data_IF_026343866819
#
_entry.id   IF_026343866819
#
_cell.length_a   1.000
_cell.length_b   1.000
_cell.length_c   1.000
_cell.angle_alpha   90.00
_cell.angle_beta   90.00
_cell.angle_gamma   90.00
#
_symmetry.space_group_name_H-M   'P 1'
#
loop_
_entity.id
_entity.type
_entity.pdbx_description
1 polymer ?
#
# COMPACT_ATOMS: atom_id res chain seq x y z
N UNK A 1 14.34 -22.03 3.69
CA UNK A 1 14.62 -20.68 3.73
C UNK A 1 13.43 -20.45 1.98
N UNK A 2 13.24 -19.55 2.15
CA UNK A 2 11.56 -19.48 0.89
C UNK A 2 12.79 -18.58 -0.07
N UNK A 3 12.23 -19.41 -1.10
CA UNK A 3 12.93 -19.14 -2.82
C UNK A 3 12.80 -17.93 -3.09
N UNK A 4 13.16 -16.73 -2.93
CA UNK A 4 13.12 -15.52 -3.02
C UNK A 4 12.64 -15.08 -4.54
N UNK A 5 13.28 -15.95 -5.17
CA UNK A 5 12.81 -15.78 -6.92
C UNK A 5 11.45 -16.23 -6.57
N UNK A 6 10.89 -17.44 -6.67
CA UNK A 6 9.59 -17.82 -7.34
C UNK A 6 9.11 -17.34 -6.08
N UNK A 7 8.95 -16.37 -5.20
CA UNK A 7 8.38 -15.76 -3.91
C UNK A 7 8.11 -14.61 -4.89
N UNK A 8 9.10 -13.43 -6.02
CA UNK A 8 8.64 -12.44 -6.34
C UNK A 8 8.06 -12.48 -7.51
N UNK A 9 8.38 -13.53 -8.57
CA UNK A 9 7.40 -14.10 -9.57
C UNK A 9 6.60 -14.50 -9.35
N UNK A 10 5.85 -15.18 -7.61
CA UNK A 10 4.47 -14.97 -7.25
C UNK A 10 3.90 -13.83 -7.69
N UNK A 11 4.72 -13.52 -6.68
CA UNK A 11 3.59 -11.51 -6.41
C UNK A 11 3.75 -10.50 -7.54
N UNK A 12 4.32 -11.02 -8.62
CA UNK A 12 4.38 -10.45 -10.07
C UNK A 12 3.00 -10.89 -10.48
N UNK A 13 2.95 -12.20 -10.94
CA UNK A 13 1.53 -12.64 -11.37
C UNK A 13 0.13 -12.13 -10.74
N UNK A 14 0.71 -12.07 -9.07
CA UNK A 14 -0.55 -11.92 -8.40
C UNK A 14 -1.12 -10.11 -8.76
N UNK A 15 -0.21 -9.57 -8.70
CA UNK A 15 -0.49 -7.91 -9.41
C UNK A 15 -1.19 -8.05 -10.61
N UNK A 16 -0.34 -8.84 -11.43
CA UNK A 16 -0.86 -9.30 -12.97
C UNK A 16 -2.52 -9.25 -12.91
N UNK A 17 -2.94 -10.07 -12.21
CA UNK A 17 -4.40 -10.70 -11.89
C UNK A 17 -5.19 -9.67 -11.48
N UNK A 18 -4.08 -8.60 -10.27
CA UNK A 18 -4.92 -7.88 -9.85
C UNK A 18 -5.45 -6.69 -10.92
N UNK A 19 -4.43 -6.48 -11.41
CA UNK A 19 -4.72 -5.57 -12.69
C UNK A 19 -6.01 -5.83 -13.52
N UNK A 20 -5.78 -7.17 -14.07
CA UNK A 20 -6.84 -7.67 -14.83
C UNK A 20 -8.06 -7.47 -14.49
N UNK A 21 -8.20 -7.61 -12.61
CA UNK A 21 -9.64 -7.88 -12.22
C UNK A 21 -10.15 -6.49 -12.17
N UNK A 22 -8.93 -5.62 -11.72
CA UNK A 22 -9.45 -3.80 -11.85
C UNK A 22 -10.06 -3.37 -13.09
N UNK A 23 -9.26 -4.01 -14.30
CA UNK A 23 -9.73 -3.54 -15.52
C UNK A 23 -11.03 -4.46 -16.01
N UNK A 24 -11.39 -5.08 -15.59
CA UNK A 24 -12.78 -5.92 -15.72
C UNK A 24 -13.83 -5.58 -15.22
N UNK A 25 -13.62 -5.26 -13.70
CA UNK A 25 -14.40 -4.28 -13.03
C UNK A 25 -14.57 -2.85 -13.11
N UNK A 26 -13.75 -2.43 -14.29
CA UNK A 26 -14.34 -1.01 -14.28
C UNK A 26 -13.63 0.37 -13.35
N UNK A 27 -12.60 -0.62 -12.02
CA UNK A 27 -12.36 0.19 -10.85
C UNK A 27 -10.90 0.47 -11.22
N UNK A 28 -10.60 1.49 -10.28
CA UNK A 28 -9.68 1.80 -10.40
C UNK A 28 -8.79 2.34 -9.19
N UNK A 29 -7.29 2.56 -9.06
CA UNK A 29 -6.29 2.33 -8.01
C UNK A 29 -5.42 3.12 -8.17
N UNK A 30 -5.00 3.68 -6.66
CA UNK A 30 -3.87 4.56 -6.54
C UNK A 30 -3.43 4.22 -5.49
N UNK A 31 -2.16 4.49 -5.30
CA UNK A 31 -0.94 4.00 -4.25
C UNK A 31 -0.44 5.26 -3.38
N UNK A 32 -0.04 5.73 -2.51
CA UNK A 32 0.70 6.43 -1.77
C UNK A 32 1.80 6.00 -0.83
N UNK A 33 3.26 5.71 -1.31
CA UNK A 33 4.04 4.90 -0.86
C UNK A 33 5.59 5.38 0.33
N UNK A 34 5.32 5.20 1.38
CA UNK A 34 6.67 5.65 1.65
C UNK A 34 7.42 3.97 1.92
N UNK A 35 7.72 3.28 2.76
CA UNK A 35 8.45 2.11 3.02
C UNK A 35 8.89 1.22 1.52
N UNK A 36 7.31 1.46 0.84
CA UNK A 36 7.71 0.73 -0.42
C UNK A 36 8.50 0.99 -2.00
N UNK A 37 8.65 2.55 -1.32
CA UNK A 37 9.23 3.20 -2.87
C UNK A 37 9.12 3.31 -3.71
N UNK A 38 7.30 2.97 -3.93
CA UNK A 38 6.81 2.64 -5.64
C UNK A 38 6.82 1.82 -6.34
N UNK A 39 7.31 0.31 -5.42
CA UNK A 39 6.89 -0.80 -5.60
C UNK A 39 5.80 -1.39 -5.82
N UNK A 40 4.77 -1.05 -5.50
CA UNK A 40 3.45 -1.43 -5.53
C UNK A 40 2.88 -0.88 -6.68
N UNK A 41 3.45 0.39 -7.30
CA UNK A 41 2.62 1.04 -8.61
C UNK A 41 3.21 0.11 -9.67
N UNK A 42 4.91 0.11 -9.06
CA UNK A 42 5.81 -1.31 -10.45
C UNK A 42 5.04 -2.10 -10.94
N UNK A 43 4.30 -2.76 -9.49
CA UNK A 43 3.91 -4.09 -10.10
C UNK A 43 2.80 -4.04 -10.63
N UNK A 44 1.49 -2.98 -10.31
CA UNK A 44 0.41 -2.47 -11.27
C UNK A 44 0.76 -2.22 -12.82
N UNK A 45 1.84 -1.32 -12.69
CA UNK A 45 2.20 -0.62 -13.87
C UNK A 45 3.11 -1.83 -15.02
N UNK A 46 3.39 -2.94 -14.69
CA UNK A 46 4.02 -4.09 -14.96
C UNK A 46 3.09 -5.08 -15.79
N UNK A 47 2.03 -4.66 -15.57
CA UNK A 47 0.70 -5.28 -16.67
C UNK A 47 0.22 -4.68 -17.93
N UNK A 48 -0.24 -5.23 -19.07
CA UNK A 48 -0.73 -4.55 -20.18
C UNK A 48 -2.23 -3.90 -19.72
N UNK A 49 -2.37 -2.95 -20.18
CA UNK A 49 -3.67 -2.09 -19.55
C UNK A 49 -3.90 -1.65 -18.53
N UNK A 50 -2.92 -1.32 -17.55
CA UNK A 50 -2.40 -0.81 -16.43
C UNK A 50 -2.98 0.73 -16.51
N UNK A 51 -3.01 1.78 -17.54
CA UNK A 51 -2.98 3.07 -17.82
C UNK A 51 -5.02 2.80 -17.17
N UNK A 52 -5.08 2.33 -18.12
CA UNK A 52 -7.18 2.54 -17.51
C UNK A 52 -7.32 2.71 -15.91
N UNK A 53 -6.88 1.65 -14.91
CA UNK A 53 -6.67 1.41 -13.67
C UNK A 53 -6.21 2.55 -12.84
N UNK A 54 -4.76 3.15 -13.35
CA UNK A 54 -4.03 4.07 -12.77
C UNK A 54 -3.56 4.87 -13.15
N UNK A 55 -3.85 6.50 -12.69
CA UNK A 55 -3.75 7.62 -12.81
C UNK A 55 -2.68 8.29 -12.82
N UNK A 56 -2.01 7.48 -11.67
CA UNK A 56 -0.44 8.07 -10.83
C UNK A 56 -0.69 7.47 -9.51
N UNK A 57 0.81 7.53 -8.99
CA UNK A 57 1.20 7.45 -7.90
C UNK A 57 1.66 8.42 -6.79
N UNK A 58 1.71 8.34 -6.00
CA UNK A 58 2.51 8.76 -4.93
C UNK A 58 3.91 8.07 -3.98
N UNK A 59 5.24 8.73 -3.83
CA UNK A 59 6.21 8.49 -3.21
C UNK A 59 6.29 9.54 -2.47
N UNK A 60 5.88 9.19 -0.77
CA UNK A 60 5.97 10.12 -0.24
C UNK A 60 6.70 10.09 1.23
N UNK A 61 8.66 9.80 0.81
CA UNK A 61 9.43 9.17 1.64
C UNK A 61 9.65 9.93 3.28
N UNK A 62 9.09 11.48 3.18
CA UNK A 62 9.51 12.54 4.46
C UNK A 62 7.95 12.56 5.29
N UNK A 63 7.98 13.11 6.25
CA UNK A 63 6.95 13.82 7.20
C UNK A 63 6.09 14.95 6.50
N UNK A 64 7.50 15.68 5.47
CA UNK A 64 6.97 17.07 4.90
C UNK A 64 6.23 16.68 3.65
N UNK A 65 6.48 15.27 2.75
CA UNK A 65 5.81 15.01 1.52
C UNK A 65 4.89 14.42 2.21
N UNK A 66 4.64 13.65 3.13
CA UNK A 66 3.29 13.27 3.75
C UNK A 66 2.03 14.02 4.04
N UNK A 67 2.86 15.34 4.34
CA UNK A 67 1.60 16.68 4.71
C UNK A 67 1.18 17.48 3.78
N UNK A 68 2.69 17.88 2.53
CA UNK A 68 2.45 17.89 1.55
C UNK A 68 1.39 17.47 0.60
N UNK A 69 1.07 16.39 0.48
CA UNK A 69 -0.14 15.50 -0.04
C UNK A 69 -0.82 15.25 0.80
N UNK A 70 -1.44 16.14 1.82
CA UNK A 70 -3.22 15.63 2.42
C UNK A 70 -2.87 14.95 3.29
N UNK A 71 -1.73 14.52 4.19
CA UNK A 71 -2.26 14.02 5.18
C UNK A 71 -1.51 14.50 6.07
N UNK A 72 -2.85 14.97 7.54
CA UNK A 72 -2.73 15.99 8.70
C UNK A 72 -1.65 16.02 9.18
N UNK A 73 -1.41 16.97 9.86
CA UNK A 73 0.07 17.35 10.53
C UNK A 73 -0.30 16.13 11.71
N UNK A 74 -1.34 16.47 12.24
CA UNK A 74 -1.90 16.35 13.47
C UNK A 74 -1.56 14.72 14.00
N UNK A 75 -2.30 14.43 12.70
CA UNK A 75 -2.32 12.66 13.03
C UNK A 75 -0.45 12.47 13.13
N UNK A 76 -0.25 12.84 11.97
CA UNK A 76 1.69 12.82 12.65
C UNK A 76 2.15 12.59 14.23
N UNK A 77 1.66 13.62 14.27
CA UNK A 77 2.12 14.55 15.91
C UNK A 77 1.41 13.58 16.91
N UNK A 78 0.47 12.82 16.53
CA UNK A 78 -0.37 12.12 17.73
C UNK A 78 0.09 11.08 17.78
N UNK A 79 0.14 9.76 16.51
CA UNK A 79 0.40 8.83 16.33
C UNK A 79 1.52 8.47 15.59
N UNK A 80 2.15 8.82 15.30
CA UNK A 80 3.59 9.04 14.50
C UNK A 80 3.42 8.57 13.35
N UNK A 81 4.59 8.63 12.34
CA UNK A 81 4.44 8.34 10.59
C UNK A 81 4.24 7.04 10.90
N UNK A 82 4.73 5.83 12.18
CA UNK A 82 4.59 4.70 12.50
C UNK A 82 3.22 4.21 12.74
N UNK A 83 1.95 4.48 12.40
CA UNK A 83 0.81 4.19 12.54
C UNK A 83 -0.24 3.94 11.61
N UNK A 84 -1.20 3.29 12.30
CA UNK A 84 -2.43 2.82 11.32
C UNK A 84 -2.99 4.12 10.83
N UNK A 85 -3.29 5.04 11.47
CA UNK A 85 -3.92 6.23 11.56
C UNK A 85 -2.93 7.13 10.28
N UNK A 86 -2.15 7.32 10.12
CA UNK A 86 -1.26 7.86 9.44
C UNK A 86 -1.23 7.12 8.03
N UNK A 87 -1.31 5.40 7.75
CA UNK A 87 -1.61 4.90 6.97
C UNK A 87 -3.17 5.09 6.12
N UNK A 88 -4.12 5.18 6.68
CA UNK A 88 -5.43 5.55 6.63
C UNK A 88 -5.53 6.85 5.67
N UNK A 89 -4.62 7.76 6.72
CA UNK A 89 -4.53 9.23 5.78
C UNK A 89 -4.13 9.12 4.48
N UNK A 90 -2.74 8.57 4.21
CA UNK A 90 -2.06 8.49 3.19
C UNK A 90 -3.43 7.42 2.70
N UNK A 91 -3.82 6.96 2.26
CA UNK A 91 -4.47 5.78 1.58
C UNK A 91 -6.08 6.83 1.35
N UNK A 92 -6.56 7.77 2.11
CA UNK A 92 -7.61 8.19 1.99
C UNK A 92 -7.23 9.61 0.50
N UNK A 93 -5.89 10.16 1.33
CA UNK A 93 -5.31 11.25 0.57
C UNK A 93 -5.72 11.44 -1.32
N UNK A 94 -4.65 9.90 -1.47
CA UNK A 94 -4.38 9.60 -2.70
C UNK A 94 -5.50 8.92 -3.64
N UNK A 95 -6.51 8.42 -2.95
CA UNK A 95 -7.72 7.99 -3.49
C UNK A 95 -8.51 9.43 -3.66
N UNK A 96 -8.63 10.60 -2.51
CA UNK A 96 -9.47 12.24 -3.34
C UNK A 96 -8.63 12.41 -4.79
N UNK A 97 -7.11 12.48 -4.17
CA UNK A 97 -6.36 13.36 -5.17
C UNK A 97 -6.41 12.93 -6.99
N UNK A 98 -6.75 11.57 -6.60
CA UNK A 98 -6.61 10.91 -8.16
C UNK A 98 -7.94 10.81 -8.54
N UNK A 99 -9.40 11.03 -7.49
CA UNK A 99 -10.36 10.75 -7.63
C UNK A 99 -10.49 9.20 -8.47
N UNK A 100 -9.92 7.99 -7.41
CA UNK A 100 -9.79 6.34 -7.29
C UNK A 100 -11.32 6.10 -6.58
N UNK A 101 -11.35 4.56 -7.27
CA UNK A 101 -12.03 3.93 -6.32
C UNK A 101 -11.78 3.48 -5.66
N UNK A 102 -10.90 3.34 -5.45
CA UNK A 102 -9.37 2.89 -4.21
C UNK A 102 -7.95 3.19 -4.04
N UNK A 103 -7.65 3.79 -2.85
CA UNK A 103 -6.49 3.88 -2.43
C UNK A 103 -5.93 3.67 -1.62
N UNK A 104 -4.15 2.83 -1.74
CA UNK A 104 -3.67 2.17 -0.69
C UNK A 104 -2.91 3.58 -0.21
N UNK A 105 -2.93 3.20 1.22
CA UNK A 105 -1.53 4.21 1.96
C UNK A 105 -0.47 3.28 2.87
N UNK A 106 0.73 2.90 2.47
CA UNK A 106 1.54 2.67 3.55
C UNK A 106 2.39 3.59 3.81
N UNK A 107 3.00 3.09 5.14
CA UNK A 107 3.71 3.70 6.14
C UNK A 107 4.82 2.55 6.93
N UNK A 108 5.73 2.79 7.46
CA UNK A 108 6.57 1.85 8.23
C UNK A 108 8.20 1.87 8.27
N UNK A 109 8.51 0.94 8.80
CA UNK A 109 9.87 0.72 9.04
C UNK A 109 10.06 -0.74 8.52
N UNK A 110 11.68 -1.23 7.32
CA UNK A 110 12.31 -2.17 7.10
C UNK A 110 13.08 -2.43 7.78
N UNK A 111 14.54 -2.73 7.64
CA UNK A 111 15.40 -3.50 7.95
C UNK A 111 16.46 -2.31 8.94
N UNK A 112 16.09 -0.99 9.02
CA UNK A 112 16.77 0.17 9.29
C UNK A 112 15.92 1.23 10.34
N UNK A 113 16.33 1.63 10.98
CA UNK A 113 16.01 2.49 12.12
C UNK A 113 15.66 4.06 11.62
N UNK A 114 14.68 4.31 11.70
CA UNK A 114 14.72 6.09 11.07
C UNK A 114 15.06 6.67 12.50
N UNK A 115 16.41 7.89 12.19
CA UNK A 115 16.50 8.34 13.31
C UNK A 115 15.80 10.25 13.57
N UNK A 116 14.59 10.22 12.87
CA UNK A 116 14.03 11.25 12.97
C UNK A 116 12.66 10.91 13.89
N UNK A 117 12.07 9.23 13.74
CA UNK A 117 11.49 8.75 14.35
C UNK A 117 11.88 7.76 15.20
N UNK A 118 12.85 8.01 15.86
CA UNK A 118 13.94 6.95 16.53
C UNK A 118 13.05 6.02 17.39
N UNK A 119 12.32 7.19 18.54
CA UNK A 119 11.17 5.87 19.82
C UNK A 119 10.17 5.07 19.45
N UNK A 120 9.70 5.48 18.27
CA UNK A 120 8.55 4.70 17.13
C UNK A 120 8.99 3.84 16.22
N UNK A 121 10.38 3.99 16.24
CA UNK A 121 10.87 2.83 15.03
C UNK A 121 11.34 1.85 15.15
N UNK A 122 10.54 0.62 15.14
CA UNK A 122 10.41 -1.19 15.37
C UNK A 122 10.78 -1.53 14.18
N UNK A 123 11.61 -2.44 14.05
CA UNK A 123 12.15 -2.88 12.99
C UNK A 123 11.28 -4.00 12.21
N UNK A 124 11.34 -3.54 11.07
CA UNK A 124 10.04 -4.56 10.02
C UNK A 124 8.61 -4.33 10.33
N UNK A 125 8.13 -3.35 11.31
CA UNK A 125 7.18 -3.04 11.61
C UNK A 125 6.54 -1.99 10.28
N UNK A 126 5.43 -2.73 9.90
CA UNK A 126 5.07 -1.69 8.47
C UNK A 126 2.99 -1.87 9.01
N UNK A 127 2.75 -0.71 8.10
CA UNK A 127 1.15 -0.33 8.43
C UNK A 127 0.81 -0.28 7.08
N UNK A 128 -0.68 -0.46 6.69
CA UNK A 128 -1.06 -0.02 5.47
C UNK A 128 -2.38 -0.21 5.41
N UNK A 129 -2.83 0.89 4.55
CA UNK A 129 -4.88 0.57 4.62
C UNK A 129 -4.59 0.98 3.30
N UNK A 130 -6.16 0.62 2.78
CA UNK A 130 -7.37 -0.03 1.80
C UNK A 130 -8.43 1.17 2.19
N UNK A 131 -8.40 2.14 1.38
CA UNK A 131 -9.83 3.04 1.18
C UNK A 131 -10.50 3.08 0.28
N UNK A 132 -11.98 2.33 0.17
CA UNK A 132 -13.00 2.26 -1.09
C UNK A 132 -14.14 3.35 -0.24
N UNK A 133 -15.08 3.12 -1.39
CA UNK A 133 -16.48 4.28 -1.03
C UNK A 133 -17.48 3.34 -0.28
N UNK A 134 -16.75 2.34 0.69
CA UNK A 134 -17.30 1.66 1.50
C UNK A 134 -16.69 1.60 3.19
N UNK A 135 -15.67 2.21 2.86
CA UNK A 135 -15.03 2.46 4.31
C UNK A 135 -13.43 2.52 4.03
N UNK A 136 -12.64 2.56 5.14
CA UNK A 136 -10.92 2.31 5.24
C UNK A 136 -10.87 0.82 6.16
N UNK A 137 -10.12 0.21 5.61
CA UNK A 137 -9.71 -0.75 6.62
C UNK A 137 -7.71 -0.67 6.88
N UNK A 138 -8.00 -1.27 7.62
CA UNK A 138 -6.06 -0.48 8.09
C UNK A 138 -5.47 -1.97 8.86
N UNK A 139 -4.28 -2.52 8.38
CA UNK A 139 -3.36 -3.08 8.93
C UNK A 139 -2.02 -3.06 9.31
N UNK A 140 -1.73 -3.93 10.31
CA UNK A 140 -0.68 -4.01 10.67
C UNK A 140 0.38 -5.20 10.53
N UNK A 141 1.26 -5.27 9.94
CA UNK A 141 2.44 -6.36 9.60
C UNK A 141 3.98 -5.96 10.77
N UNK A 142 4.57 -7.67 10.87
CA UNK A 142 5.43 -7.68 11.85
C UNK A 142 6.54 -8.58 10.78
N UNK A 143 7.31 -8.09 10.14
CA UNK A 143 8.17 -8.76 8.81
C UNK A 143 9.58 -9.07 9.63
N UNK A 144 9.48 -10.09 9.94
CA UNK A 144 10.95 -10.91 10.28
C UNK A 144 12.05 -10.18 9.16
N UNK A 145 13.75 -10.12 9.81
CA UNK A 145 14.67 -9.91 8.91
C UNK A 145 14.68 -10.51 7.56
N UNK A 146 14.81 -9.98 6.40
CA UNK A 146 14.63 -9.86 5.27
C UNK A 146 16.22 -10.01 4.48
N UNK A 147 16.69 -10.99 3.74
CA UNK A 147 17.67 -10.55 3.42
C UNK A 147 18.45 -9.40 2.36
N UNK A 148 16.97 -8.68 1.72
CA UNK A 148 16.94 -7.20 1.13
C UNK A 148 16.17 -6.65 1.47
N UNK A 149 16.09 -4.67 1.00
CA UNK A 149 15.15 -4.05 0.63
C UNK A 149 13.97 -4.65 0.35
N UNK A 150 14.15 -5.44 -1.20
CA UNK A 150 12.99 -5.70 -2.30
C UNK A 150 12.42 -6.79 -1.37
N UNK A 151 13.19 -7.59 -0.92
CA UNK A 151 12.45 -8.72 -0.42
C UNK A 151 11.08 -8.09 1.11
N UNK A 152 11.18 -7.32 1.72
CA UNK A 152 10.81 -6.43 2.55
C UNK A 152 9.26 -6.29 1.81
N UNK A 153 9.77 -5.73 0.85
CA UNK A 153 8.79 -4.54 0.31
C UNK A 153 7.85 -5.82 -0.98
N UNK A 154 8.18 -6.95 -1.18
CA UNK A 154 7.67 -7.98 -1.75
C UNK A 154 6.98 -8.09 -0.99
N UNK A 155 6.91 -8.54 0.50
CA UNK A 155 5.72 -9.18 1.68
C UNK A 155 5.35 -7.95 1.71
N UNK A 156 5.21 -7.16 1.48
CA UNK A 156 3.90 -5.80 2.17
C UNK A 156 3.58 -5.80 1.04
N UNK A 157 3.74 -5.71 -0.35
CA UNK A 157 3.04 -5.95 -1.32
C UNK A 157 1.94 -7.03 -1.56
N UNK A 158 2.69 -8.59 -1.28
CA UNK A 158 1.80 -9.63 -1.21
C UNK A 158 0.51 -9.54 0.12
N UNK A 159 1.08 -8.95 0.77
CA UNK A 159 -0.32 -8.62 2.02
C UNK A 159 -1.26 -7.68 1.79
N UNK A 160 -0.79 -6.52 1.16
CA UNK A 160 -1.70 -5.47 0.59
C UNK A 160 -2.55 -5.72 -0.54
N UNK A 161 -2.20 -7.49 -1.83
CA UNK A 161 -2.80 -7.98 -2.81
C UNK A 161 -3.68 -9.03 -2.02
N UNK A 162 -3.47 -10.07 -1.06
CA UNK A 162 -4.43 -10.58 -0.24
C UNK A 162 -5.60 -9.58 0.39
N UNK A 163 -5.21 -8.78 0.50
CA UNK A 163 -6.18 -8.33 1.50
C UNK A 163 -7.17 -7.03 0.47
N UNK A 164 -6.37 -6.59 -0.63
CA UNK A 164 -7.52 -6.09 -1.73
C UNK A 164 -8.17 -7.24 -2.18
N UNK A 165 -8.04 -8.53 -2.33
CA UNK A 165 -8.80 -9.37 -3.25
C UNK A 165 -9.90 -9.80 -2.14
N UNK A 166 -9.88 -10.19 -0.83
CA UNK A 166 -10.81 -10.40 0.10
C UNK A 166 -11.47 -9.20 -0.05
N UNK A 167 -11.20 -7.53 -0.05
CA UNK A 167 -12.23 -6.77 -0.33
C UNK A 167 -13.30 -6.32 -1.30
N UNK A 168 -12.65 -6.85 -2.23
CA UNK A 168 -13.20 -6.90 -3.79
C UNK A 168 -14.07 -7.78 -4.43
N UNK A 169 -13.66 -9.23 -2.87
CA UNK A 169 -14.65 -10.65 -3.21
C UNK A 169 -15.87 -10.24 -2.10
N UNK A 170 -15.78 -9.50 -1.20
CA UNK A 170 -16.86 -9.38 0.00
C UNK A 170 -17.99 -8.14 -1.12
N UNK A 171 -17.23 -7.41 -1.72
CA UNK A 171 -17.64 -6.12 -2.37
C UNK A 171 -18.25 -6.75 -3.73
N UNK A 172 -18.29 -7.93 -4.23
CA UNK A 172 -19.24 -8.32 -5.07
C UNK A 172 -20.48 -9.23 -4.34
N UNK A 173 -20.13 -10.02 -3.46
CA UNK A 173 -21.29 -10.34 -2.78
C UNK A 173 -22.49 -9.56 -2.06
N UNK A 174 -21.84 -8.55 -1.78
CA UNK A 174 -22.74 -7.51 -0.92
C UNK A 174 -24.02 -6.66 -2.33
N UNK A 175 -23.36 -7.36 -3.56
CA UNK A 175 -23.82 -6.62 -4.44
C UNK A 175 -25.17 -7.46 -5.22
N UNK A 176 -24.74 -8.74 -5.07
CA UNK A 176 -25.79 -9.77 -5.58
C UNK A 176 -27.08 -9.80 -4.89
N UNK A 177 -27.26 -9.09 -3.16
CA UNK A 177 -28.13 -8.97 -2.42
C UNK A 177 -29.17 -8.00 -2.40
#
# INVERSE_FOLDING_TARGET
>A
MIDFKHFEEKVREDYANLTRTLIQRNKTITTMESATGGQIASLITDTEGASQIIKGAMVTYSNEAKIKMGVPKEVIEKYSVYSKETAEEMALSCKRFYQADIGVGVTGTMGNIDPENRENSELGKVYFAIATERGVKSFDLEIKPQPSRLSYKMMVAENIYIHLIQILTDERECSIL
#
